data_IF_519499843900
#
_entry.id   IF_519499843900
#
_cell.length_a   1.000
_cell.length_b   1.000
_cell.length_c   1.000
_cell.angle_alpha   90.00
_cell.angle_beta   90.00
_cell.angle_gamma   90.00
#
_symmetry.space_group_name_H-M   'P 1'
#
loop_
_entity.id
_entity.type
_entity.pdbx_description
1 polymer ?
#
# COMPACT_ATOMS: atom_id res chain seq x y z
N UNK A 1 -32.71 -20.63 38.49
CA UNK A 1 -31.83 -19.17 38.35
C UNK A 1 -32.27 -18.24 38.74
N UNK A 2 -31.34 -17.76 39.70
CA UNK A 2 -32.31 -16.34 40.29
C UNK A 2 -32.32 -15.23 38.75
N UNK A 3 -33.34 -14.38 38.94
CA UNK A 3 -33.73 -12.96 37.97
C UNK A 3 -31.59 -12.47 37.96
N UNK A 4 -30.95 -11.73 39.11
CA UNK A 4 -30.45 -11.59 39.39
C UNK A 4 -29.13 -11.84 38.88
N UNK A 5 -29.21 -12.86 38.75
CA UNK A 5 -27.68 -14.04 38.19
C UNK A 5 -27.73 -13.86 36.89
N UNK A 6 -29.13 -14.08 36.10
CA UNK A 6 -29.53 -13.94 34.67
C UNK A 6 -29.06 -12.77 34.30
N UNK A 7 -29.14 -11.33 34.90
CA UNK A 7 -28.88 -10.18 34.29
C UNK A 7 -27.68 -10.30 34.62
N UNK A 8 -26.93 -9.98 35.89
CA UNK A 8 -25.84 -9.84 35.86
C UNK A 8 -24.31 -10.72 34.84
N UNK A 9 -24.70 -12.40 34.32
CA UNK A 9 -24.54 -13.12 33.25
C UNK A 9 -24.60 -12.50 31.99
N UNK A 10 -25.91 -11.52 31.89
CA UNK A 10 -26.11 -11.07 30.66
C UNK A 10 -24.66 -9.67 30.61
N UNK A 11 -25.36 -8.63 31.42
CA UNK A 11 -24.05 -7.91 31.17
C UNK A 11 -22.38 -7.77 31.05
N UNK A 12 -22.15 -9.18 31.92
CA UNK A 12 -20.96 -10.14 31.73
C UNK A 12 -20.44 -10.27 30.19
N UNK A 13 -21.54 -11.21 29.49
CA UNK A 13 -21.55 -11.24 28.13
C UNK A 13 -21.19 -10.39 27.56
N UNK A 14 -22.31 -9.34 27.54
CA UNK A 14 -22.20 -7.61 26.84
C UNK A 14 -20.72 -7.55 26.90
N UNK A 15 -20.16 -6.85 27.79
CA UNK A 15 -18.99 -6.29 28.67
C UNK A 15 -17.93 -7.55 27.58
N UNK A 16 -17.43 -8.69 27.62
CA UNK A 16 -17.11 -9.77 27.61
C UNK A 16 -16.77 -9.58 25.75
N UNK A 17 -18.06 -9.47 25.03
CA UNK A 17 -18.35 -9.28 23.61
C UNK A 17 -17.44 -7.42 23.19
N UNK A 18 -17.74 -6.72 23.90
CA UNK A 18 -16.72 -5.21 23.65
C UNK A 18 -15.14 -5.12 23.99
N UNK A 19 -14.88 -6.56 24.31
CA UNK A 19 -13.24 -6.77 23.98
C UNK A 19 -12.89 -7.62 23.38
N UNK A 20 -13.28 -8.15 22.46
CA UNK A 20 -12.88 -9.44 21.29
C UNK A 20 -12.84 -8.12 20.07
N UNK A 21 -10.99 -8.29 20.62
CA UNK A 21 -10.69 -7.63 18.63
C UNK A 21 -11.44 -8.13 17.44
N UNK A 22 -12.34 -7.38 16.66
CA UNK A 22 -12.86 -7.25 15.58
C UNK A 22 -11.43 -7.87 14.68
N UNK A 23 -11.10 -9.14 14.27
CA UNK A 23 -9.88 -8.98 12.85
C UNK A 23 -10.45 -8.30 11.97
N UNK A 24 -10.39 -6.58 11.04
CA UNK A 24 -10.52 -6.25 10.06
C UNK A 24 -9.39 -7.03 8.91
N UNK A 25 -9.75 -7.67 8.49
CA UNK A 25 -9.00 -8.21 6.91
C UNK A 25 -9.09 -6.80 6.03
N UNK A 26 -7.74 -6.89 5.93
CA UNK A 26 -7.35 -5.52 4.51
C UNK A 26 -7.85 -6.43 3.46
N UNK A 27 -8.75 -6.53 2.74
CA UNK A 27 -9.15 -7.53 1.50
C UNK A 27 -8.50 -6.66 0.33
N UNK A 28 -8.25 -7.09 -0.56
CA UNK A 28 -7.81 -6.32 -1.93
C UNK A 28 -9.34 -5.96 -2.43
N UNK A 29 -9.94 -4.56 -3.08
CA UNK A 29 -10.82 -4.62 -2.82
C UNK A 29 -10.97 -5.02 -4.48
N UNK A 30 -10.85 -5.77 -5.36
CA UNK A 30 -10.52 -6.40 -6.69
C UNK A 30 -11.90 -5.81 -7.21
N UNK A 31 -13.13 -5.57 -6.57
CA UNK A 31 -14.72 -5.32 -7.24
C UNK A 31 -14.34 -3.45 -7.58
N UNK A 32 -13.27 -3.42 -8.79
CA UNK A 32 -13.89 -2.16 -8.77
C UNK A 32 -15.16 -2.50 -9.14
N UNK A 33 -16.52 -0.92 -8.74
CA UNK A 33 -17.49 -1.28 -8.94
C UNK A 33 -17.85 -1.19 -10.56
N UNK A 34 -18.61 -1.86 -11.24
CA UNK A 34 -18.89 -2.64 -12.02
C UNK A 34 -20.07 -1.40 -12.65
N UNK A 35 -20.28 -0.74 -11.95
CA UNK A 35 -20.87 0.90 -12.08
C UNK A 35 -20.19 1.64 -12.18
N UNK A 36 -20.10 2.85 -12.85
CA UNK A 36 -18.93 3.75 -12.45
C UNK A 36 -19.51 4.72 -11.19
N UNK A 37 -20.34 4.38 -10.99
CA UNK A 37 -20.43 5.13 -9.18
C UNK A 37 -19.83 4.36 -8.13
N UNK A 38 -18.46 5.18 -7.41
CA UNK A 38 -17.96 4.94 -6.64
C UNK A 38 -19.04 4.59 -4.92
N UNK A 39 -19.05 3.53 -4.43
CA UNK A 39 -20.18 3.66 -3.43
C UNK A 39 -19.99 5.22 -2.45
N UNK A 40 -21.13 5.26 -2.43
CA UNK A 40 -21.46 6.84 -1.17
C UNK A 40 -20.76 6.17 0.04
N UNK A 41 -19.94 6.14 0.34
CA UNK A 41 -19.30 6.46 1.43
C UNK A 41 -19.81 7.38 2.60
N UNK A 42 -19.58 7.54 3.84
CA UNK A 42 -19.80 8.66 4.39
C UNK A 42 -19.51 10.28 3.18
N UNK A 43 -20.42 11.21 3.90
CA UNK A 43 -19.77 12.40 2.94
C UNK A 43 -18.75 13.09 3.46
N UNK A 44 -18.00 12.28 4.40
CA UNK A 44 -16.34 11.94 4.40
C UNK A 44 -15.29 11.62 3.34
N UNK A 45 -15.54 10.67 3.25
CA UNK A 45 -14.90 9.45 2.36
C UNK A 45 -15.27 9.93 1.14
N UNK A 46 -14.55 10.47 0.11
CA UNK A 46 -14.47 10.57 -0.80
C UNK A 46 -13.40 9.98 -1.67
N UNK A 47 -13.56 9.27 -2.56
CA UNK A 47 -12.17 9.32 -3.67
C UNK A 47 -12.51 9.97 -4.72
N UNK A 48 -11.32 10.78 -5.20
CA UNK A 48 -11.02 11.72 -6.13
C UNK A 48 -10.15 11.02 -7.01
N UNK A 49 -10.48 10.81 -8.15
CA UNK A 49 -9.81 10.61 -9.32
C UNK A 49 -8.57 11.36 -10.16
N UNK A 50 -9.00 12.69 -9.38
CA UNK A 50 -7.90 13.75 -9.71
C UNK A 50 -6.48 13.67 -9.07
N UNK A 51 -6.49 13.21 -8.20
CA UNK A 51 -5.48 13.26 -6.93
C UNK A 51 -5.33 12.27 -6.05
N UNK A 52 -5.01 11.27 -7.26
CA UNK A 52 -5.16 9.24 -7.55
C UNK A 52 -3.57 8.91 -6.73
N UNK A 53 -2.75 8.49 -6.20
CA UNK A 53 -1.50 7.69 -5.64
C UNK A 53 -1.32 6.34 -5.50
N UNK A 54 -0.14 5.74 -5.70
CA UNK A 54 0.45 4.55 -5.65
C UNK A 54 1.50 4.43 -4.33
N UNK A 55 0.92 3.36 -3.68
CA UNK A 55 2.50 3.31 -2.95
C UNK A 55 3.15 2.06 -3.33
N UNK A 56 4.57 2.52 -2.93
CA UNK A 56 5.51 1.46 -3.86
C UNK A 56 6.27 0.73 -2.53
N UNK A 57 6.72 -0.37 -2.17
CA UNK A 57 7.46 -1.13 -1.42
C UNK A 57 8.25 -2.58 -2.04
N UNK A 58 9.40 -2.26 -2.11
CA UNK A 58 10.42 -3.61 -2.90
C UNK A 58 10.42 -4.15 -1.36
N UNK A 59 10.39 -5.91 -1.90
CA UNK A 59 10.53 -6.82 -0.78
C UNK A 59 11.33 -8.00 -2.07
N UNK A 60 12.32 -8.10 -1.35
CA UNK A 60 13.40 -9.30 -1.72
C UNK A 60 13.33 -10.37 -0.87
N UNK A 61 12.41 -11.97 -1.39
CA UNK A 61 12.11 -12.81 -0.95
C UNK A 61 12.83 -14.06 -1.72
N UNK A 62 13.30 -15.24 -0.88
CA UNK A 62 14.18 -16.84 -1.56
C UNK A 62 13.19 -17.00 -2.73
N UNK A 63 11.91 -17.29 -2.55
CA UNK A 63 10.91 -17.82 -3.43
C UNK A 63 9.76 -17.06 -3.01
N UNK A 64 8.59 -17.44 -4.56
CA UNK A 64 7.31 -16.90 -4.38
C UNK A 64 6.64 -17.31 -2.64
N UNK A 65 7.10 -18.38 -2.60
CA UNK A 65 6.52 -19.12 -1.59
C UNK A 65 6.79 -18.18 -0.52
N UNK A 66 8.24 -17.80 0.20
CA UNK A 66 8.45 -16.86 0.94
C UNK A 66 7.70 -15.88 1.79
N UNK A 67 7.71 -15.46 0.25
CA UNK A 67 6.88 -14.22 0.10
C UNK A 67 5.28 -14.13 0.53
N UNK A 68 4.66 -15.48 0.05
CA UNK A 68 3.12 -15.44 0.26
C UNK A 68 3.21 -15.50 1.82
N UNK A 69 3.75 -16.40 2.20
CA UNK A 69 3.60 -16.97 3.57
C UNK A 69 4.09 -16.07 4.56
N UNK A 70 4.91 -15.16 4.10
CA UNK A 70 5.32 -14.25 5.25
C UNK A 70 6.39 -14.73 6.22
N UNK A 71 7.63 -15.71 5.73
CA UNK A 71 8.49 -15.82 6.14
C UNK A 71 9.82 -15.03 6.58
N UNK A 72 10.41 -14.89 8.18
CA UNK A 72 11.22 -14.24 8.26
C UNK A 72 12.25 -13.84 7.50
N UNK A 73 12.50 -14.94 6.29
CA UNK A 73 13.68 -14.46 5.07
C UNK A 73 13.03 -13.47 4.36
N UNK A 74 11.88 -12.60 4.14
CA UNK A 74 11.10 -11.69 3.34
C UNK A 74 11.98 -10.33 4.16
N UNK A 75 12.32 -9.67 3.47
CA UNK A 75 13.53 -8.53 3.52
C UNK A 75 12.86 -7.43 2.66
N UNK A 76 12.43 -5.81 3.31
CA UNK A 76 12.40 -5.54 2.45
C UNK A 76 13.45 -4.20 2.59
N UNK A 77 13.13 -3.77 0.93
CA UNK A 77 13.93 -2.96 0.45
C UNK A 77 14.36 -1.91 0.73
N UNK A 78 14.72 -0.29 0.84
CA UNK A 78 14.36 0.79 0.96
C UNK A 78 12.56 0.87 1.82
N UNK A 79 12.45 2.52 1.58
CA UNK A 79 11.64 2.55 2.13
C UNK A 79 9.87 2.43 1.68
N UNK A 80 8.89 2.35 2.43
CA UNK A 80 7.51 2.52 1.80
C UNK A 80 7.49 4.09 1.41
N UNK A 81 6.63 4.46 0.05
CA UNK A 81 6.63 5.89 -0.60
C UNK A 81 5.52 5.63 -1.35
N UNK A 82 4.68 6.71 -1.28
CA UNK A 82 3.51 7.25 -1.42
C UNK A 82 4.02 8.07 -3.11
N UNK A 83 3.43 7.72 -4.07
CA UNK A 83 3.74 8.41 -5.87
C UNK A 83 2.52 8.88 -5.88
N UNK A 84 2.24 10.12 -6.10
CA UNK A 84 1.46 10.89 -7.07
C UNK A 84 1.49 12.00 -8.50
N UNK A 85 1.09 12.51 -9.16
CA UNK A 85 1.13 13.27 -10.09
C UNK A 85 1.00 14.85 -9.38
N UNK A 86 -0.28 14.69 -8.74
CA UNK A 86 -0.81 16.03 -8.10
C UNK A 86 -1.03 15.99 -6.54
N UNK A 87 -0.23 15.42 -6.05
CA UNK A 87 -0.27 14.90 -4.34
C UNK A 87 -2.03 15.07 -3.99
N UNK A 88 -1.51 15.16 -2.51
CA UNK A 88 -3.07 14.38 -1.96
C UNK A 88 -3.73 15.98 -1.85
N UNK A 89 -4.90 15.69 -2.28
CA UNK A 89 -6.19 16.60 -2.08
C UNK A 89 -6.11 17.56 -1.24
N UNK A 90 -5.92 16.60 0.23
CA UNK A 90 -6.21 17.34 1.05
C UNK A 90 -4.76 17.21 2.46
N UNK A 91 -5.23 18.16 3.25
CA UNK A 91 -3.23 18.06 4.39
C UNK A 91 -3.91 16.66 4.84
N UNK A 92 -2.71 15.70 4.96
CA UNK A 92 -2.69 14.58 5.71
C UNK A 92 -2.39 15.09 7.28
N UNK A 93 -3.59 14.59 8.06
CA UNK A 93 -3.55 14.67 9.62
C UNK A 93 -2.45 13.18 9.89
N UNK A 94 -2.54 12.31 9.11
CA UNK A 94 -2.12 10.70 9.65
C UNK A 94 -2.00 9.72 8.42
N UNK A 95 -0.87 9.09 8.78
CA UNK A 95 -0.67 7.90 7.44
C UNK A 95 0.44 6.94 8.19
N UNK A 96 0.04 6.21 7.50
CA UNK A 96 0.98 4.54 8.02
C UNK A 96 2.02 4.14 6.91
N UNK A 97 3.00 4.06 7.65
CA UNK A 97 4.48 3.50 6.76
C UNK A 97 4.43 2.05 6.51
N UNK A 98 3.42 1.03 7.53
CA UNK A 98 3.15 -0.39 6.96
C UNK A 98 2.41 -0.54 5.80
N UNK A 99 3.07 -1.27 4.91
CA UNK A 99 2.32 -2.01 3.33
C UNK A 99 0.98 -2.88 3.74
N UNK A 100 0.78 -3.21 3.08
CA UNK A 100 -0.37 -4.52 2.84
C UNK A 100 0.51 -5.62 3.26
N UNK A 101 2.22 -5.79 2.61
CA UNK A 101 2.42 -7.13 3.31
C UNK A 101 2.72 -6.71 4.75
N UNK A 102 2.54 -5.80 5.24
CA UNK A 102 2.92 -5.86 6.89
C UNK A 102 1.41 -6.47 7.55
N UNK A 103 0.47 -6.05 6.88
CA UNK A 103 -0.88 -5.85 7.83
C UNK A 103 -1.52 -7.35 7.22
N UNK A 104 -0.34 -8.06 6.53
CA UNK A 104 -0.82 -10.08 5.87
C UNK A 104 -0.16 -10.76 6.72
N UNK A 105 1.55 -10.44 6.41
CA UNK A 105 2.52 -11.27 6.48
C UNK A 105 3.85 -10.96 7.97
N UNK A 106 3.49 -10.59 8.28
CA UNK A 106 5.00 -9.75 8.86
C UNK A 106 4.78 -9.87 10.62
N UNK A 107 3.53 -10.81 11.01
CA UNK A 107 3.95 -10.69 12.54
C UNK A 107 4.02 -12.36 12.68
N UNK A 108 4.48 -12.79 14.28
CA UNK A 108 4.94 -13.76 14.51
C UNK A 108 3.73 -15.25 14.51
N UNK A 109 2.40 -14.51 13.43
CA UNK A 109 1.40 -15.75 14.15
C UNK A 109 0.68 -15.98 12.36
N UNK A 110 1.13 -15.33 11.79
CA UNK A 110 0.24 -15.72 10.75
C UNK A 110 -0.86 -14.82 10.38
N UNK A 111 -1.25 -13.60 11.62
CA UNK A 111 -2.29 -12.46 12.01
C UNK A 111 -1.69 -11.31 10.78
N UNK A 112 -0.70 -11.02 10.63
CA UNK A 112 -0.14 -9.33 10.20
C UNK A 112 -0.27 -8.88 11.65
N UNK A 113 0.48 -7.49 11.20
CA UNK A 113 0.42 -6.34 12.20
C UNK A 113 -1.14 -5.69 12.63
N UNK A 114 -0.94 -4.90 13.82
CA UNK A 114 -2.26 -4.13 13.44
C UNK A 114 -2.01 -3.15 12.83
N UNK A 115 -2.85 -2.31 12.50
CA UNK A 115 -2.60 -0.62 12.30
C UNK A 115 -1.95 0.22 13.38
N UNK A 116 -0.59 0.94 12.50
CA UNK A 116 -0.33 1.79 13.39
C UNK A 116 -0.21 3.18 12.32
N UNK A 117 -0.97 4.21 12.79
CA UNK A 117 -0.69 5.49 12.53
C UNK A 117 0.55 6.50 12.96
N UNK A 118 0.49 7.22 12.37
CA UNK A 118 1.50 8.15 12.20
C UNK A 118 1.19 9.53 12.16
N UNK A 119 1.26 10.73 13.34
CA UNK A 119 0.67 12.06 13.11
C UNK A 119 1.36 12.36 12.25
N UNK A 120 1.10 13.60 11.33
CA UNK A 120 1.81 14.35 10.49
C UNK A 120 1.96 15.32 10.63
N UNK A 121 2.02 16.06 12.21
CA UNK A 121 2.18 17.42 12.89
C UNK A 121 3.38 17.26 13.64
N UNK A 122 3.66 16.21 14.33
CA UNK A 122 4.20 16.74 15.11
C UNK A 122 5.51 16.11 14.99
N UNK A 123 5.96 14.82 14.43
CA UNK A 123 7.14 14.27 14.32
C UNK A 123 7.86 13.98 13.21
N UNK A 124 6.89 13.44 12.20
CA UNK A 124 7.16 13.11 10.82
C UNK A 124 6.23 13.54 9.65
N UNK A 125 6.66 14.41 9.00
CA UNK A 125 5.50 15.07 7.93
C UNK A 125 5.41 14.01 7.08
N UNK A 126 4.11 14.04 6.53
CA UNK A 126 3.67 13.09 5.13
C UNK A 126 4.22 13.95 4.09
N UNK A 127 5.12 12.82 3.27
CA UNK A 127 5.98 13.03 2.28
C UNK A 127 5.42 11.92 1.20
N UNK A 128 5.30 12.49 -0.46
CA UNK A 128 5.10 12.15 -1.53
C UNK A 128 5.76 12.31 -2.16
N UNK A 129 6.27 11.38 -3.13
CA UNK A 129 6.85 11.76 -3.86
C UNK A 129 6.05 12.17 -5.65
N UNK A 130 6.79 13.46 -6.29
CA UNK A 130 6.23 14.02 -7.33
C UNK A 130 6.96 14.24 -8.17
N UNK A 131 6.47 14.65 -9.46
CA UNK A 131 7.19 15.26 -10.75
C UNK A 131 8.33 15.87 -9.67
N UNK A 132 9.40 15.62 -10.96
CA UNK A 132 10.83 16.32 -11.01
C UNK A 132 11.56 16.20 -10.10
N UNK A 133 11.55 14.92 -9.87
CA UNK A 133 12.37 14.26 -7.91
C UNK A 133 13.08 13.33 -9.10
N UNK A 134 12.71 12.29 -9.70
CA UNK A 134 13.37 11.16 -10.06
C UNK A 134 12.94 10.91 -11.92
N UNK A 135 14.52 11.17 -12.33
CA UNK A 135 14.41 10.79 -13.68
C UNK A 135 15.49 9.43 -14.49
N UNK A 136 15.02 8.64 -15.28
CA UNK A 136 15.69 7.52 -15.56
C UNK A 136 16.51 8.10 -16.70
N UNK A 137 17.54 6.81 -17.55
CA UNK A 137 18.63 6.71 -17.98
C UNK A 137 18.20 7.80 -19.20
N UNK A 138 16.62 8.29 -19.75
CA UNK A 138 16.54 9.13 -20.97
C UNK A 138 16.64 10.07 -20.58
N UNK A 139 16.48 10.36 -19.12
CA UNK A 139 16.05 12.08 -19.02
C UNK A 139 14.64 12.46 -18.70
N UNK A 140 13.67 11.23 -18.42
CA UNK A 140 12.30 11.13 -18.47
C UNK A 140 12.08 10.83 -16.80
N UNK A 141 10.89 11.84 -16.39
CA UNK A 141 10.46 11.79 -15.26
C UNK A 141 9.42 10.55 -15.12
N UNK A 142 9.91 9.55 -13.92
CA UNK A 142 9.51 8.56 -13.64
C UNK A 142 7.99 8.22 -13.21
N UNK A 143 7.93 9.52 -12.17
CA UNK A 143 6.27 9.44 -12.50
C UNK A 143 5.58 10.31 -13.14
N UNK A 144 6.01 11.45 -13.86
CA UNK A 144 5.10 12.05 -14.81
C UNK A 144 4.47 10.30 -16.10
N UNK A 145 5.44 9.50 -16.08
CA UNK A 145 5.46 8.51 -16.76
C UNK A 145 4.97 7.02 -16.35
N UNK A 146 4.34 7.59 -15.05
CA UNK A 146 3.45 6.77 -14.35
C UNK A 146 1.84 6.81 -15.04
N UNK A 147 1.52 5.44 -15.18
CA UNK A 147 0.09 5.57 -15.80
C UNK A 147 -0.80 5.74 -14.90
N UNK A 148 -2.23 6.35 -15.66
CA UNK A 148 -3.21 6.67 -14.59
C UNK A 148 -3.90 5.29 -13.36
N UNK A 149 -3.54 5.68 -12.25
CA UNK A 149 -3.59 4.40 -11.85
C UNK A 149 -5.31 4.09 -11.65
N UNK A 150 -5.85 4.51 -11.96
CA UNK A 150 -8.00 4.05 -12.13
C UNK A 150 -7.94 3.37 -13.21
N UNK A 151 -7.45 4.18 -14.55
CA UNK A 151 -7.24 4.06 -15.55
C UNK A 151 -6.18 3.31 -16.73
N UNK A 152 -5.13 3.30 -16.25
CA UNK A 152 -3.96 2.53 -16.90
C UNK A 152 -4.45 1.16 -17.23
N UNK A 153 -3.54 0.79 -17.97
CA UNK A 153 -3.78 -0.31 -18.49
C UNK A 153 -2.81 -1.56 -18.04
N UNK A 154 -2.80 -2.87 -18.01
CA UNK A 154 -2.20 -3.48 -17.80
C UNK A 154 -0.53 -3.54 -18.19
N UNK A 155 -0.56 -3.56 -19.44
CA UNK A 155 0.67 -3.11 -20.28
C UNK A 155 1.46 -1.66 -20.20
N UNK A 156 0.51 -0.85 -19.82
CA UNK A 156 1.32 0.54 -19.39
C UNK A 156 1.80 0.49 -18.01
N UNK A 157 1.18 -0.25 -17.50
CA UNK A 157 1.76 -1.06 -15.87
C UNK A 157 3.07 -1.64 -16.14
N UNK A 158 3.25 -2.94 -16.54
CA UNK A 158 3.45 -3.56 -17.17
C UNK A 158 5.11 -2.90 -17.91
N UNK A 159 4.80 -1.94 -18.65
CA UNK A 159 6.16 -1.08 -19.38
C UNK A 159 6.85 -0.21 -18.44
N UNK A 160 5.73 0.45 -17.45
CA UNK A 160 6.02 1.33 -16.49
C UNK A 160 7.26 0.72 -15.10
N UNK A 161 6.61 -0.79 -14.91
CA UNK A 161 7.52 -0.81 -13.79
C UNK A 161 9.05 -2.07 -14.42
N UNK A 162 9.23 -2.75 -15.84
CA UNK A 162 9.91 -3.69 -16.23
C UNK A 162 10.15 -2.76 -17.67
N UNK A 163 10.20 -1.94 -18.07
CA UNK A 163 10.43 -1.00 -19.10
C UNK A 163 10.38 -1.58 -20.90
N UNK A 164 10.55 -1.06 -21.46
CA UNK A 164 9.69 -1.83 -22.91
C UNK A 164 10.48 -3.24 -22.96
N UNK A 165 9.39 -4.25 -23.81
CA UNK A 165 10.25 -5.38 -24.10
C UNK A 165 10.74 -4.95 -25.36
N UNK A 166 12.16 -5.05 -25.67
CA UNK A 166 12.54 -4.75 -26.26
C UNK A 166 13.14 -6.63 -26.99
N UNK A 167 12.97 -6.96 -28.60
CA UNK A 167 13.39 -8.64 -28.55
C UNK A 167 12.56 -9.49 -27.49
N UNK A 168 11.26 -9.56 -26.69
CA UNK A 168 11.26 -10.27 -26.49
C UNK A 168 11.66 -10.56 -24.85
N UNK A 169 12.58 -9.99 -24.14
CA UNK A 169 13.31 -9.06 -23.38
C UNK A 169 12.74 -8.37 -22.72
N UNK A 170 12.95 -8.09 -21.32
CA UNK A 170 11.88 -7.04 -20.20
C UNK A 170 13.53 -6.53 -20.30
N UNK A 171 13.46 -5.05 -20.33
CA UNK A 171 14.52 -4.32 -20.10
C UNK A 171 15.15 -3.38 -18.61
N UNK A 172 14.00 -4.24 -18.00
CA UNK A 172 13.84 -3.57 -16.42
C UNK A 172 14.49 -1.91 -16.35
N UNK A 173 14.12 -1.28 -17.10
CA UNK A 173 14.64 0.15 -17.27
C UNK A 173 14.33 0.89 -16.43
N UNK A 174 13.48 0.90 -15.75
CA UNK A 174 12.72 1.81 -14.63
C UNK A 174 13.03 1.41 -12.96
N UNK A 175 13.42 -0.12 -13.09
CA UNK A 175 13.64 -0.56 -11.46
C UNK A 175 14.99 0.54 -10.84
N UNK A 176 15.71 0.59 -11.72
CA UNK A 176 16.93 0.88 -10.26
C UNK A 176 16.58 2.45 -10.15
N UNK A 177 15.42 3.31 -10.77
CA UNK A 177 14.68 4.88 -10.47
C UNK A 177 13.15 4.53 -9.35
N UNK A 178 12.63 3.56 -9.49
CA UNK A 178 11.50 3.03 -9.00
C UNK A 178 12.10 2.35 -7.51
N UNK A 179 13.49 1.73 -7.25
CA UNK A 179 14.06 1.69 -5.96
C UNK A 179 14.64 3.24 -5.57
N UNK A 180 15.18 3.74 -6.23
CA UNK A 180 15.65 5.15 -5.78
C UNK A 180 14.44 5.90 -5.39
N UNK A 181 13.26 6.12 -5.76
CA UNK A 181 12.16 6.66 -5.15
C UNK A 181 11.97 6.30 -3.86
N UNK A 182 12.35 5.08 -3.62
CA UNK A 182 11.89 3.71 -2.24
C UNK A 182 13.68 4.46 -1.62
N UNK A 183 14.07 5.06 -1.85
CA UNK A 183 15.40 5.40 -1.14
C UNK A 183 16.23 4.20 -1.17
N UNK A 184 16.33 3.43 -1.78
CA UNK A 184 16.98 2.22 -1.99
C UNK A 184 18.15 2.33 -3.65
N UNK A 185 19.24 1.71 -3.65
CA UNK A 185 19.92 1.71 -4.51
C UNK A 185 19.94 -0.92 -5.30
N UNK A 186 19.57 -0.57 -6.16
CA UNK A 186 19.09 -1.60 -7.13
C UNK A 186 20.03 -1.37 -8.80
N UNK A 187 20.28 -1.93 -8.70
CA UNK A 187 21.04 -2.29 -10.28
C UNK A 187 20.01 -3.07 -11.11
N UNK A 188 19.77 -3.12 -12.38
CA UNK A 188 19.25 -3.66 -13.26
C UNK A 188 19.90 -5.04 -14.07
N UNK A 189 21.64 -4.97 -13.73
CA UNK A 189 22.65 -6.01 -13.90
C UNK A 189 22.58 -6.91 -12.93
N UNK A 190 22.64 -7.77 -13.22
CA UNK A 190 22.75 -9.35 -12.48
C UNK A 190 24.49 -9.39 -12.56
#
# INVERSE_FOLDING_TARGET
MNKKIRFVLLIMTIVYMLFIPLDVFAGNNDSLPSYGFVGEGDELWKYNRLHSALRISIYWAPSHSDFELGTDEVIQVGDTVDVSKTGPWYKVESYTKRTIYWYMNNDRKGNGMSYRKKDSSVSEPYYWAGPEEIFNSLGQDIVELMPDVWDGTKEEWDNWFEGPIINGEKMYRNIPEIARLCNASISSEN
#
